data_IF_079729243700
#
_entry.id   IF_079729243700
#
_cell.length_a   1.000
_cell.length_b   1.000
_cell.length_c   1.000
_cell.angle_alpha   90.00
_cell.angle_beta   90.00
_cell.angle_gamma   90.00
#
_symmetry.space_group_name_H-M   'P 1'
#
loop_
_entity.id
_entity.type
_entity.pdbx_description
1 polymer ?
#
# COMPACT_ATOMS: atom_id res chain seq x y z
N UNK A 1 1.26 8.34 -8.99
CA UNK A 1 2.02 9.02 -9.56
C UNK A 1 2.78 8.91 -10.49
N UNK A 2 4.34 7.77 -9.84
CA UNK A 2 5.08 7.63 -10.82
C UNK A 2 4.78 6.71 -11.86
N UNK A 3 3.45 6.30 -12.48
CA UNK A 3 3.03 5.73 -13.87
C UNK A 3 2.68 7.03 -14.80
N UNK A 4 1.99 8.05 -14.09
CA UNK A 4 1.77 9.03 -14.54
C UNK A 4 2.40 10.08 -14.85
N UNK A 5 3.65 9.89 -13.95
CA UNK A 5 4.93 11.07 -13.70
C UNK A 5 6.26 11.18 -15.12
N UNK A 6 5.85 9.45 -15.78
CA UNK A 6 6.71 9.73 -17.12
C UNK A 6 5.96 10.46 -18.01
N UNK A 7 4.97 10.39 -18.27
CA UNK A 7 4.30 11.47 -19.27
C UNK A 7 4.66 12.68 -19.37
N UNK A 8 4.51 13.70 -20.52
CA UNK A 8 4.45 14.68 -20.91
C UNK A 8 3.42 15.36 -20.48
N UNK A 9 3.10 16.74 -19.46
CA UNK A 9 1.89 17.32 -19.10
C UNK A 9 0.56 17.34 -19.57
N UNK A 10 0.51 17.33 -21.32
CA UNK A 10 -0.47 17.54 -21.94
C UNK A 10 -1.20 16.05 -21.98
N UNK A 11 -0.35 15.06 -21.46
CA UNK A 11 -0.53 13.49 -22.22
C UNK A 11 -1.44 12.85 -20.51
N UNK A 12 -1.25 14.15 -19.19
CA UNK A 12 -0.84 13.21 -17.99
C UNK A 12 -2.54 13.13 -17.60
N UNK A 13 -3.27 13.64 -18.49
CA UNK A 13 -5.30 13.83 -17.33
C UNK A 13 -5.43 12.54 -18.34
N UNK A 14 -5.32 12.52 -19.38
CA UNK A 14 -5.40 10.87 -19.98
C UNK A 14 -4.76 9.97 -19.86
N UNK A 15 -3.48 9.81 -19.50
CA UNK A 15 -3.33 8.53 -18.90
C UNK A 15 -3.70 8.63 -17.38
N UNK A 16 -3.87 9.18 -17.04
CA UNK A 16 -4.79 9.12 -15.55
C UNK A 16 -5.97 8.68 -15.36
N UNK A 17 -6.68 9.13 -16.60
CA UNK A 17 -8.17 8.58 -16.54
C UNK A 17 -8.33 7.32 -17.29
N UNK A 18 -7.66 6.77 -18.06
CA UNK A 18 -7.39 5.32 -18.72
C UNK A 18 -6.52 4.51 -17.41
N UNK A 19 -5.66 5.26 -16.55
CA UNK A 19 -5.42 4.48 -15.31
C UNK A 19 -6.39 3.76 -14.31
N UNK A 20 -7.25 5.07 -14.39
CA UNK A 20 -8.49 4.62 -13.32
C UNK A 20 -9.51 4.17 -13.81
N UNK A 21 -9.61 3.23 -14.90
CA UNK A 21 -10.73 2.72 -15.38
C UNK A 21 -10.25 1.21 -15.46
N UNK A 22 -8.54 0.81 -16.12
CA UNK A 22 -8.07 -0.57 -16.18
C UNK A 22 -7.61 -0.97 -15.11
N UNK A 23 -7.47 -0.06 -13.86
CA UNK A 23 -6.79 -0.41 -12.77
C UNK A 23 -7.43 -1.69 -12.12
N UNK A 24 -7.17 -2.71 -11.34
CA UNK A 24 -7.37 -3.43 -11.05
C UNK A 24 -7.18 -3.71 -9.31
N UNK A 25 -5.65 -3.49 -8.59
CA UNK A 25 -5.36 -3.80 -7.65
C UNK A 25 -3.83 -3.04 -7.94
N UNK A 26 -2.97 -2.38 -6.76
CA UNK A 26 -1.72 -2.58 -6.54
C UNK A 26 -1.07 -3.18 -5.12
N UNK A 27 -0.16 -4.02 -5.57
CA UNK A 27 -0.04 -4.65 -4.33
C UNK A 27 1.68 -4.17 -4.47
N UNK A 28 2.20 -3.75 -3.26
CA UNK A 28 3.37 -3.04 -2.17
C UNK A 28 4.23 -3.91 -1.70
N UNK A 29 5.03 -4.50 -2.14
CA UNK A 29 6.20 -5.89 -1.30
C UNK A 29 7.16 -5.00 -0.68
N UNK A 30 7.34 -5.74 0.85
CA UNK A 30 8.62 -4.72 1.41
C UNK A 30 9.38 -6.83 2.17
N UNK A 31 10.39 -6.80 1.81
CA UNK A 31 10.80 -8.24 2.15
C UNK A 31 11.69 -7.93 3.60
N UNK A 32 11.32 -8.40 4.27
CA UNK A 32 11.53 -8.66 5.86
C UNK A 32 12.61 -9.79 6.49
N UNK A 33 13.52 -9.75 7.07
CA UNK A 33 13.85 -10.80 8.10
C UNK A 33 12.71 -11.37 9.28
N UNK A 34 12.88 -12.53 8.65
CA UNK A 34 12.48 -13.58 9.58
C UNK A 34 12.95 -14.43 10.44
N UNK A 35 12.48 -14.37 11.74
CA UNK A 35 13.04 -15.32 13.16
C UNK A 35 12.90 -16.36 12.48
N UNK A 36 14.50 -16.67 13.09
CA UNK A 36 14.96 -18.21 12.24
C UNK A 36 15.32 -17.88 11.36
N UNK A 37 15.39 -17.13 10.46
CA UNK A 37 16.09 -17.32 9.11
C UNK A 37 15.06 -16.95 7.86
N UNK A 38 15.93 -16.53 6.72
CA UNK A 38 15.37 -16.41 5.88
C UNK A 38 14.36 -15.12 5.74
N UNK A 39 13.46 -14.57 4.47
CA UNK A 39 13.07 -13.51 4.91
C UNK A 39 11.23 -14.08 4.72
N UNK A 40 10.32 -13.18 4.80
CA UNK A 40 9.02 -12.90 4.41
C UNK A 40 8.75 -11.52 4.02
N UNK A 41 7.70 -11.38 3.52
CA UNK A 41 6.96 -10.37 2.30
C UNK A 41 6.07 -9.86 3.45
N UNK A 42 5.89 -8.56 3.73
CA UNK A 42 4.80 -8.07 4.03
C UNK A 42 4.45 -7.25 3.20
N UNK A 43 2.71 -6.83 3.00
CA UNK A 43 2.31 -6.30 1.65
C UNK A 43 1.28 -5.92 2.06
N UNK A 44 1.27 -4.38 1.26
CA UNK A 44 0.21 -2.79 0.89
C UNK A 44 -0.20 -3.50 0.18
N UNK A 45 -1.72 -3.52 0.07
CA UNK A 45 -3.07 -4.16 -0.77
C UNK A 45 -3.66 -2.62 -0.66
N UNK A 46 -3.88 -2.47 -2.16
CA UNK A 46 -5.13 -1.48 -2.66
C UNK A 46 -5.91 -2.20 -3.42
N UNK A 47 -6.99 -2.20 -3.53
CA UNK A 47 -8.06 -2.68 -4.43
C UNK A 47 -8.72 -1.86 -5.71
N UNK A 48 -8.52 -1.79 -6.73
CA UNK A 48 -9.26 -0.62 -8.06
C UNK A 48 -11.05 -0.79 -7.47
N UNK A 49 -11.44 -0.40 -7.00
CA UNK A 49 -12.99 0.12 -6.33
C UNK A 49 -13.28 1.53 -6.64
N UNK A 50 -14.61 1.77 -7.09
CA UNK A 50 -14.79 2.69 -7.85
C UNK A 50 -14.57 4.24 -7.30
N UNK A 51 -14.29 3.80 -6.02
CA UNK A 51 -14.18 5.30 -4.82
C UNK A 51 -12.58 5.69 -5.08
N UNK A 52 -11.68 4.44 -5.37
CA UNK A 52 -10.48 4.77 -5.76
C UNK A 52 -9.91 4.91 -6.82
N UNK A 53 -11.09 4.37 -7.75
CA UNK A 53 -10.77 4.97 -9.39
C UNK A 53 -11.26 6.62 -9.39
N UNK A 54 -12.11 7.00 -8.87
CA UNK A 54 -12.77 8.44 -8.40
C UNK A 54 -11.79 8.89 -8.22
N UNK A 55 -10.64 9.06 -7.17
CA UNK A 55 -9.97 9.58 -6.42
C UNK A 55 -8.40 9.94 -7.20
N UNK A 56 -8.40 8.39 -8.19
CA UNK A 56 -7.33 8.62 -9.36
C UNK A 56 -7.78 9.91 -9.95
N UNK A 57 -8.95 9.83 -11.29
CA UNK A 57 -9.15 11.04 -11.76
C UNK A 57 -9.55 12.22 -11.68
N UNK A 58 -9.48 12.17 -9.96
CA UNK A 58 -9.42 13.65 -8.94
C UNK A 58 -7.98 14.13 -8.98
N UNK A 59 -7.21 13.48 -9.26
CA UNK A 59 -5.92 13.47 -8.72
C UNK A 59 -5.79 13.87 -7.13
N UNK A 60 -6.37 13.06 -6.66
CA UNK A 60 -6.50 12.94 -4.69
C UNK A 60 -5.67 11.68 -3.84
N UNK A 61 -4.32 11.73 -5.00
CA UNK A 61 -3.65 10.80 -4.34
C UNK A 61 -3.55 10.74 -3.38
N UNK A 62 -3.29 11.98 -2.07
CA UNK A 62 -2.87 11.83 -0.82
C UNK A 62 -4.17 11.11 -0.01
N UNK A 63 -5.16 11.03 -0.65
CA UNK A 63 -6.49 10.29 0.06
C UNK A 63 -7.09 9.01 -0.16
N UNK A 64 -5.94 8.30 -0.94
CA UNK A 64 -6.16 6.75 -1.51
C UNK A 64 -5.19 6.34 -0.37
N UNK A 65 -4.31 6.78 0.84
CA UNK A 65 -3.99 6.01 1.76
C UNK A 65 -5.03 5.70 3.03
N UNK A 66 -6.15 6.96 3.44
CA UNK A 66 -7.35 6.70 4.24
C UNK A 66 -8.27 5.84 3.39
N UNK A 67 -8.24 5.89 2.28
CA UNK A 67 -9.02 4.27 2.27
C UNK A 67 -8.88 3.19 2.04
N UNK A 68 -7.27 3.06 1.66
CA UNK A 68 -6.62 1.69 1.91
C UNK A 68 -6.89 1.05 3.74
N UNK A 69 -6.79 2.48 4.48
CA UNK A 69 -6.95 2.30 6.27
C UNK A 69 -8.52 1.78 6.21
N UNK A 70 -9.43 1.80 5.42
CA UNK A 70 -10.54 1.81 6.14
C UNK A 70 -11.44 0.28 5.01
N UNK A 71 -10.70 0.39 3.91
CA UNK A 71 -11.02 -0.73 3.10
C UNK A 71 -10.99 -2.22 3.16
N UNK A 72 -10.83 -2.27 4.24
CA UNK A 72 -10.37 -4.47 5.16
C UNK A 72 -11.20 -5.26 4.69
N UNK A 73 -12.71 -4.08 4.06
CA UNK A 73 -13.82 -5.51 3.81
C UNK A 73 -13.52 -5.94 2.43
N UNK A 74 -12.86 -5.13 1.44
CA UNK A 74 -12.33 -5.16 0.32
C UNK A 74 -11.03 -6.20 -0.01
N UNK A 75 -10.65 -6.40 0.96
CA UNK A 75 -9.49 -7.36 1.19
C UNK A 75 -8.07 -6.26 1.14
N UNK A 76 -8.39 -4.82 1.34
CA UNK A 76 -7.68 -3.71 0.97
C UNK A 76 -6.46 -4.09 2.33
N UNK A 77 -5.26 -3.56 2.79
CA UNK A 77 -4.33 -3.80 3.75
C UNK A 77 -2.84 -2.72 3.78
N UNK A 78 -2.75 -1.97 4.94
CA UNK A 78 -1.82 -0.97 4.63
C UNK A 78 -0.66 -1.92 5.57
N UNK A 79 0.17 -1.38 4.85
CA UNK A 79 1.97 -1.98 5.04
C UNK A 79 2.31 -2.14 6.61
N UNK A 80 1.78 -1.11 7.54
CA UNK A 80 1.87 -1.21 9.25
C UNK A 80 0.67 -2.10 9.51
N UNK A 81 -0.12 -2.23 8.98
CA UNK A 81 -1.36 -3.59 9.63
C UNK A 81 -0.96 -4.93 9.19
N UNK A 82 0.03 -5.05 7.99
CA UNK A 82 0.70 -6.51 8.18
C UNK A 82 1.44 -6.55 8.99
N UNK A 83 2.53 -5.27 9.28
CA UNK A 83 3.53 -5.40 9.96
C UNK A 83 3.43 -5.99 11.33
N UNK A 84 2.38 -5.03 11.91
CA UNK A 84 2.02 -5.52 13.11
C UNK A 84 1.15 -7.39 13.26
N UNK A 85 0.64 -7.57 12.25
CA UNK A 85 0.05 -9.38 12.02
C UNK A 85 1.51 -9.95 11.97
N UNK A 86 2.29 -9.61 10.91
CA UNK A 86 3.71 -10.49 11.26
C UNK A 86 4.38 -10.85 12.85
N UNK A 87 4.41 -9.36 13.30
CA UNK A 87 5.23 -9.09 14.93
C UNK A 87 3.85 -10.09 15.64
N UNK A 88 2.87 -10.01 15.63
CA UNK A 88 1.74 -10.43 16.30
C UNK A 88 1.70 -12.49 16.24
N UNK A 89 2.15 -12.58 15.11
CA UNK A 89 2.42 -14.26 14.78
C UNK A 89 3.95 -14.88 15.07
N UNK A 90 5.00 -14.18 15.65
CA UNK A 90 5.80 -13.97 16.06
C UNK A 90 7.10 -14.66 14.54
N UNK A 91 6.58 -14.04 13.94
CA UNK A 91 7.39 -14.27 12.55
C UNK A 91 8.43 -13.23 12.28
N UNK A 92 8.29 -11.83 12.51
CA UNK A 92 9.46 -10.90 12.64
C UNK A 92 9.36 -10.66 14.06
N UNK A 93 10.60 -9.85 14.45
CA UNK A 93 10.95 -8.98 15.51
C UNK A 93 10.24 -7.40 15.21
N UNK A 94 9.95 -7.09 16.25
CA UNK A 94 9.65 -6.10 16.57
C UNK A 94 9.99 -4.65 15.92
N UNK A 95 11.72 -4.93 16.10
CA UNK A 95 12.82 -3.85 15.48
C UNK A 95 12.80 -3.70 14.22
N UNK A 96 12.93 -5.66 13.40
CA UNK A 96 12.24 -5.30 12.12
C UNK A 96 11.18 -4.67 11.35
N UNK A 97 10.05 -5.42 12.06
CA UNK A 97 8.95 -3.82 11.65
C UNK A 97 9.06 -2.89 11.72
N UNK A 98 9.49 -2.20 12.46
CA UNK A 98 9.98 -0.68 13.28
C UNK A 98 10.50 -0.02 12.17
N UNK A 99 11.87 -0.94 11.53
CA UNK A 99 12.89 -0.25 10.41
C UNK A 99 11.83 0.01 8.86
N UNK A 100 10.70 -0.69 9.19
CA UNK A 100 9.84 -0.77 7.48
C UNK A 100 8.94 -0.08 8.11
N UNK A 101 7.99 0.38 8.88
CA UNK A 101 6.88 0.73 9.11
C UNK A 101 6.80 2.11 8.89
N UNK A 102 5.63 2.66 8.19
CA UNK A 102 5.48 4.23 7.87
C UNK A 102 5.20 4.65 8.98
N UNK A 103 4.61 4.53 10.05
CA UNK A 103 4.58 4.95 11.64
C UNK A 103 5.23 3.70 12.49
N UNK A 104 6.38 3.86 12.74
CA UNK A 104 7.11 3.16 13.87
C UNK A 104 6.30 3.02 14.96
N UNK A 105 5.73 4.26 15.85
CA UNK A 105 5.51 4.77 17.04
C UNK A 105 4.14 3.48 17.11
N UNK A 106 2.81 2.96 15.69
CA UNK A 106 2.11 2.29 16.05
C UNK A 106 2.50 0.94 15.68
N UNK A 107 3.61 0.30 15.97
CA UNK A 107 4.20 -0.93 15.97
C UNK A 107 4.69 -1.34 17.52
N UNK A 108 3.90 -2.31 18.32
CA UNK A 108 4.12 -2.37 19.55
C UNK A 108 4.27 -3.78 19.73
N UNK A 109 4.65 -4.51 20.91
CA UNK A 109 5.05 -5.25 20.71
C UNK A 109 4.44 -6.24 22.54
#
# INVERSE_FOLDING_TARGET
>A
DRIIDVFPGAEKDMVRSMLSESLRAVISQTLMKKNGGGRVAAHEIMIGIPSIRNLIREDKIAQMYSMIQTGAQHGMKTLDADLKSLVSRGIISVAEARSKAKDPNAIVG
#
